data_IF_216813495811
#
_entry.id   IF_216813495811
#
_cell.length_a   1.000
_cell.length_b   1.000
_cell.length_c   1.000
_cell.angle_alpha   90.00
_cell.angle_beta   90.00
_cell.angle_gamma   90.00
#
_symmetry.space_group_name_H-M   'P 1'
#
loop_
_entity.id
_entity.type
_entity.pdbx_description
1 polymer ?
#
# COMPACT_ATOMS: atom_id res chain seq x y z
N UNK A 1 13.25 11.84 -18.84
CA UNK A 1 12.21 12.82 -17.04
C UNK A 1 12.20 11.53 -16.33
N UNK A 2 13.15 11.23 -15.28
CA UNK A 2 13.23 10.35 -14.31
C UNK A 2 12.05 10.44 -13.24
N UNK A 3 11.13 9.25 -13.24
CA UNK A 3 9.51 9.40 -12.60
C UNK A 3 10.06 10.01 -11.18
N UNK A 4 9.58 11.34 -10.73
CA UNK A 4 9.82 11.70 -9.49
C UNK A 4 9.91 10.69 -8.37
N UNK A 5 8.90 9.26 -8.11
CA UNK A 5 8.50 8.77 -7.07
C UNK A 5 9.45 8.01 -7.04
N UNK A 6 10.37 7.70 -7.77
CA UNK A 6 11.95 6.51 -8.15
C UNK A 6 12.95 7.20 -7.41
N UNK A 7 13.22 8.62 -7.32
CA UNK A 7 14.16 9.53 -6.76
C UNK A 7 13.75 9.32 -5.09
N UNK A 8 12.27 9.83 -4.89
CA UNK A 8 11.66 10.00 -3.73
C UNK A 8 11.91 8.55 -2.98
N UNK A 9 12.03 7.91 -3.48
CA UNK A 9 12.04 6.12 -2.91
C UNK A 9 13.58 5.84 -2.36
N UNK A 10 14.74 6.05 -3.64
CA UNK A 10 15.62 6.48 -3.64
C UNK A 10 16.30 6.71 -2.24
N UNK A 11 16.10 8.24 -1.82
CA UNK A 11 16.89 9.03 -0.53
C UNK A 11 15.76 8.38 0.42
N UNK A 12 14.63 7.70 0.40
CA UNK A 12 13.78 7.07 1.79
C UNK A 12 14.60 5.82 1.74
N UNK A 13 15.23 4.91 1.12
CA UNK A 13 15.50 3.79 1.57
C UNK A 13 16.86 4.11 2.00
N UNK A 14 18.12 5.52 1.42
CA UNK A 14 19.00 5.44 2.16
C UNK A 14 18.82 5.83 3.40
N UNK A 15 17.84 6.49 4.10
CA UNK A 15 17.30 7.72 5.22
C UNK A 15 17.04 5.94 6.23
N UNK A 16 16.02 5.10 5.64
CA UNK A 16 15.73 4.23 6.90
C UNK A 16 16.89 3.14 7.24
N UNK A 17 17.88 3.14 6.43
CA UNK A 17 19.04 1.99 6.73
C UNK A 17 18.64 0.44 6.39
N UNK A 18 17.86 0.45 5.57
CA UNK A 18 17.22 -0.70 4.73
C UNK A 18 16.96 -1.90 5.55
N UNK A 19 16.96 -2.11 6.73
CA UNK A 19 16.25 -2.86 7.57
C UNK A 19 14.73 -3.28 8.13
N UNK A 20 13.58 -2.22 7.85
CA UNK A 20 12.85 -2.30 7.27
C UNK A 20 12.11 -2.13 6.34
N UNK A 21 10.90 -3.06 6.35
CA UNK A 21 10.26 -2.58 4.23
C UNK A 21 9.59 -1.79 4.54
N UNK A 22 9.85 -0.68 3.25
CA UNK A 22 8.92 0.56 2.97
C UNK A 22 7.96 0.32 2.29
N UNK A 23 6.84 0.54 3.12
CA UNK A 23 5.56 0.38 2.87
C UNK A 23 5.31 1.93 1.82
N UNK A 24 4.61 1.80 0.67
CA UNK A 24 4.43 2.88 -0.45
C UNK A 24 3.04 2.92 -0.60
N UNK A 25 1.99 3.87 0.16
CA UNK A 25 0.56 3.70 -0.12
C UNK A 25 0.25 4.61 -1.21
N UNK A 26 -0.39 4.76 -2.20
CA UNK A 26 -0.79 5.36 -3.36
C UNK A 26 -2.22 5.61 -2.69
N UNK A 27 -2.57 6.31 -2.80
CA UNK A 27 -3.78 6.84 -2.39
C UNK A 27 -4.58 7.12 -4.05
N UNK A 28 -5.92 6.40 -4.13
CA UNK A 28 -6.67 6.28 -4.98
C UNK A 28 -7.94 7.13 -4.67
N UNK A 29 -8.71 8.34 -5.29
CA UNK A 29 -10.02 8.69 -4.59
C UNK A 29 -10.85 8.48 -5.66
N UNK A 30 -12.15 7.69 -5.22
CA UNK A 30 -12.79 6.78 -5.77
C UNK A 30 -12.90 5.57 -5.68
N UNK A 31 -13.91 4.60 -6.02
CA UNK A 31 -14.00 3.38 -6.38
C UNK A 31 -12.66 2.27 -7.08
N UNK A 32 -12.62 1.54 -6.23
CA UNK A 32 -12.00 0.52 -7.78
C UNK A 32 -13.31 -0.69 -8.48
N UNK A 33 -12.51 -1.10 -9.49
CA UNK A 33 -13.90 -1.83 -10.60
C UNK A 33 -14.03 -2.68 -9.56
N UNK A 34 -13.19 -3.35 -8.87
CA UNK A 34 -13.55 -4.78 -7.99
C UNK A 34 -13.95 -4.27 -6.75
N UNK A 35 -14.23 -3.16 -6.25
CA UNK A 35 -15.32 -2.81 -5.07
C UNK A 35 -14.37 -2.80 -3.90
N UNK A 36 -14.91 -2.35 -3.04
CA UNK A 36 -13.99 -1.69 -1.38
C UNK A 36 -13.58 -3.14 -1.20
N UNK A 37 -12.27 -2.20 -0.74
CA UNK A 37 -10.62 -2.88 -0.38
C UNK A 37 -9.48 -2.12 -0.79
N UNK A 38 -8.28 -3.54 -0.70
CA UNK A 38 -6.86 -2.95 -0.87
C UNK A 38 -5.97 -3.60 -1.98
N UNK A 39 -5.44 -2.88 -2.56
CA UNK A 39 -4.45 -3.60 -3.75
C UNK A 39 -2.78 -3.77 -2.52
N UNK A 40 -2.63 -4.73 -2.40
CA UNK A 40 -1.36 -4.93 -2.23
C UNK A 40 -0.36 -5.96 -3.23
N UNK A 41 0.84 -5.47 -3.62
CA UNK A 41 1.65 -5.30 -5.11
C UNK A 41 0.89 -6.16 -6.00
N UNK A 42 -0.39 -4.93 -6.42
CA UNK A 42 -1.47 -5.40 -7.50
C UNK A 42 -2.17 -6.59 -6.98
N UNK A 43 -2.63 -7.62 -6.30
CA UNK A 43 -3.45 -8.45 -5.81
C UNK A 43 -4.05 -7.87 -4.62
N UNK A 44 -6.03 -7.69 -5.17
CA UNK A 44 -6.59 -7.23 -4.75
C UNK A 44 -7.53 -7.78 -3.12
N UNK A 45 -7.32 -7.40 -2.12
CA UNK A 45 -7.94 -7.98 -1.23
C UNK A 45 -9.34 -7.06 -0.82
N UNK A 46 -10.11 -8.09 -0.78
CA UNK A 46 -11.46 -6.96 -0.57
C UNK A 46 -11.50 -6.89 0.86
N UNK A 47 -12.13 -5.38 0.80
CA UNK A 47 -12.69 -5.49 2.65
C UNK A 47 -14.37 -5.55 3.24
N UNK A 48 -14.36 -6.38 3.92
CA UNK A 48 -16.01 -7.08 4.62
C UNK A 48 -16.76 -5.66 4.60
N UNK A 49 -17.98 -5.11 4.59
CA UNK A 49 -18.53 -4.90 5.56
C UNK A 49 -18.40 -4.92 7.17
N UNK A 50 -17.60 -3.66 7.63
CA UNK A 50 -17.90 -3.72 9.26
C UNK A 50 -16.15 -3.65 9.62
N UNK A 51 -15.45 -4.77 8.57
CA UNK A 51 -14.26 -4.67 8.89
C UNK A 51 -13.59 -3.33 8.65
N UNK A 52 -12.25 -3.09 8.71
CA UNK A 52 -11.26 -2.07 8.63
C UNK A 52 -10.05 -2.01 7.58
N UNK A 53 -10.68 -1.39 6.50
CA UNK A 53 -9.42 -1.14 5.38
C UNK A 53 -7.71 -1.51 6.24
N UNK A 54 -7.42 -0.37 7.24
CA UNK A 54 -6.42 -0.74 7.96
C UNK A 54 -5.93 -2.26 8.67
N UNK A 55 -6.93 -2.91 8.76
CA UNK A 55 -6.79 -4.17 9.20
C UNK A 55 -6.35 -4.77 8.47
N UNK A 56 -7.20 -5.19 7.35
CA UNK A 56 -7.06 -5.72 6.38
C UNK A 56 -5.86 -5.94 4.88
N UNK A 57 -5.18 -4.08 5.45
CA UNK A 57 -3.72 -3.77 4.71
C UNK A 57 -3.00 -4.62 5.61
N UNK A 58 -2.91 -4.69 7.19
CA UNK A 58 -1.83 -5.03 7.71
C UNK A 58 -1.56 -6.54 7.55
N UNK A 59 -2.63 -6.94 7.49
CA UNK A 59 -3.08 -8.56 7.41
C UNK A 59 -2.64 -8.76 5.73
N UNK A 60 -2.70 -8.34 4.62
CA UNK A 60 -2.66 -8.64 3.15
C UNK A 60 -1.08 -8.24 3.12
N UNK A 61 -0.17 -7.13 4.56
CA UNK A 61 1.52 -7.08 4.27
C UNK A 61 1.76 -8.33 4.92
N UNK A 62 1.55 -8.61 6.02
CA UNK A 62 1.73 -9.94 6.83
C UNK A 62 2.20 -11.42 6.02
N UNK A 63 0.72 -11.14 5.18
CA UNK A 63 0.59 -12.63 3.96
C UNK A 63 1.67 -12.68 3.36
N UNK A 64 1.96 -11.36 2.81
CA UNK A 64 3.12 -10.83 1.44
C UNK A 64 4.14 -11.38 1.77
N UNK A 65 4.23 -10.93 2.81
CA UNK A 65 5.91 -10.95 3.57
C UNK A 65 5.93 -11.52 4.92
N UNK A 66 5.74 -12.67 4.66
CA UNK A 66 5.79 -13.77 6.55
C UNK A 66 7.52 -13.60 7.02
N UNK A 67 8.22 -13.63 6.26
CA UNK A 67 9.85 -13.56 6.47
C UNK A 67 10.41 -12.30 6.58
N UNK A 68 9.80 -10.69 6.12
CA UNK A 68 9.95 -9.90 6.07
C UNK A 68 11.08 -9.35 5.83
N UNK A 69 11.35 -10.25 4.42
CA UNK A 69 12.62 -10.02 3.63
C UNK A 69 12.13 -8.76 2.45
N UNK A 70 10.93 -8.50 2.36
CA UNK A 70 10.62 -7.87 1.18
C UNK A 70 10.89 -5.91 1.72
N UNK A 71 11.69 -5.47 0.86
CA UNK A 71 12.17 -4.32 1.39
C UNK A 71 11.26 -2.87 0.72
N UNK A 72 10.05 -3.34 -0.14
CA UNK A 72 9.09 -2.51 -0.70
C UNK A 72 7.89 -3.13 -0.96
N UNK A 73 7.08 -2.79 -0.05
CA UNK A 73 5.79 -3.22 -0.68
C UNK A 73 4.58 -2.06 -1.09
N UNK A 74 4.30 -2.14 -2.30
CA UNK A 74 3.11 -1.08 -2.54
C UNK A 74 2.17 -1.52 -2.43
N UNK A 75 1.08 -0.32 -1.90
CA UNK A 75 -0.42 -0.61 -1.16
C UNK A 75 -1.13 0.08 -1.82
N UNK A 76 -2.18 0.03 -2.83
CA UNK A 76 -3.10 0.75 -2.85
C UNK A 76 -4.49 1.14 -2.46
N UNK A 77 -5.21 2.06 -1.82
CA UNK A 77 -6.10 2.61 -1.32
C UNK A 77 -7.00 3.39 -1.73
N UNK A 78 -8.46 2.82 -1.50
CA UNK A 78 -9.41 3.63 -2.64
C UNK A 78 -9.77 4.30 -1.16
N UNK A 79 -9.72 5.88 -1.26
CA UNK A 79 -9.86 7.00 -0.19
C UNK A 79 -11.85 7.20 -0.93
N UNK A 80 -12.67 7.60 0.07
CA UNK A 80 -13.74 8.23 -0.76
C UNK A 80 -13.14 9.37 -1.17
N UNK A 81 -13.95 10.68 -2.19
CA UNK A 81 -13.51 11.75 -2.36
C UNK A 81 -14.27 12.70 -1.31
N UNK A 82 -12.76 13.23 -0.90
CA UNK A 82 -13.87 14.44 -0.24
C UNK A 82 -14.14 15.13 -0.60
N UNK A 83 -15.76 14.70 0.50
CA UNK A 83 -17.33 15.48 0.02
C UNK A 83 -16.70 16.73 1.26
N UNK A 84 -16.38 17.89 0.45
CA UNK A 84 -16.54 19.19 1.49
C UNK A 84 -17.84 19.58 1.37
#
# INVERSE_FOLDING_TARGET
MTSNLKVRLARLEQQIGGTEPMIVVLRHFGEFEEGHGVFVEGVFYPCPTGESLDEIEKNAIREINPDGKRKLIVVKRAEPWDTA
#
